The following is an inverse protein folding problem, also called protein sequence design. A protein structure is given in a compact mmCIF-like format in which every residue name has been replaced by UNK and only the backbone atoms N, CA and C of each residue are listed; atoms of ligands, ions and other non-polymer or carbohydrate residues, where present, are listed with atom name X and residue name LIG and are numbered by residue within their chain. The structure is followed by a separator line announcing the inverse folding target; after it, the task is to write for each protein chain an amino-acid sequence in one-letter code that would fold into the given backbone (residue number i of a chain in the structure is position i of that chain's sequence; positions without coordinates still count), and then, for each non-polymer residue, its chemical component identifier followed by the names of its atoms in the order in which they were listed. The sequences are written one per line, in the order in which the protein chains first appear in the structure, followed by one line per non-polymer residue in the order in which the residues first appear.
data_IF_924460691696
#
_entry.id   IF_924460691696
#
_cell.length_a   1.000
_cell.length_b   1.000
_cell.length_c   1.000
_cell.angle_alpha   90.00
_cell.angle_beta   90.00
_cell.angle_gamma   90.00
#
_symmetry.space_group_name_H-M   'P 1'
#
loop_
_entity.id
_entity.type
_entity.pdbx_description
1 polymer ?
#
# COMPACT_ATOMS: atom_id res chain seq x y z
N UNK A 1 -0.56 3.86 -5.04
CA UNK A 1 -0.75 2.57 -3.52
C UNK A 1 -1.94 2.57 -2.76
N UNK A 2 -2.40 4.15 -3.25
CA UNK A 2 -4.04 4.92 -2.30
C UNK A 2 -5.00 3.73 -2.53
N UNK A 3 -5.07 2.66 -3.47
CA UNK A 3 -6.37 1.96 -3.83
C UNK A 3 -5.79 0.57 -2.73
N UNK A 4 -4.68 0.04 -2.95
CA UNK A 4 -4.44 -0.89 -2.18
C UNK A 4 -4.26 -0.89 -0.77
N UNK A 5 -3.56 0.64 -0.09
CA UNK A 5 -4.00 0.92 1.07
C UNK A 5 -5.35 0.74 1.83
N UNK A 6 -6.15 1.84 1.27
CA UNK A 6 -7.59 0.86 1.17
C UNK A 6 -8.52 -0.07 1.50
N UNK A 7 -7.79 -0.84 0.94
CA UNK A 7 -8.20 -2.97 0.30
C UNK A 7 -7.82 -3.24 1.24
N UNK A 8 -6.28 -3.02 1.88
CA UNK A 8 -5.66 -3.22 3.20
C UNK A 8 -6.69 -2.77 4.20
N UNK A 9 -7.16 -1.58 4.78
CA UNK A 9 -7.57 -1.10 5.69
C UNK A 9 -9.45 -1.78 5.79
N UNK A 10 -9.96 -1.57 4.87
CA UNK A 10 -10.73 -2.54 4.63
C UNK A 10 -10.93 -3.70 5.22
N UNK A 11 -10.19 -4.93 4.60
CA UNK A 11 -10.20 -5.98 4.93
C UNK A 11 -9.76 -6.39 6.54
N UNK A 12 -8.86 -5.37 7.01
CA UNK A 12 -8.93 -5.01 8.22
C UNK A 12 -9.66 -4.86 9.69
N UNK A 13 -10.85 -3.95 9.03
CA UNK A 13 -11.69 -3.36 9.64
C UNK A 13 -12.71 -4.72 9.47
N UNK A 14 -12.94 -5.22 8.30
CA UNK A 14 -14.21 -6.28 8.31
C UNK A 14 -13.46 -7.33 8.98
N UNK A 15 -11.91 -8.37 8.87
CA UNK A 15 -11.58 -8.77 10.29
C UNK A 15 -12.01 -8.85 11.29
N UNK A 16 -11.83 -7.01 11.89
CA UNK A 16 -11.94 -7.26 13.74
C UNK A 16 -13.72 -7.60 13.44
N UNK A 17 -14.13 -6.28 12.72
CA UNK A 17 -15.81 -6.52 13.22
C UNK A 17 -16.22 -8.41 12.62
N UNK A 18 -16.13 -8.85 11.92
CA UNK A 18 -16.72 -10.23 11.44
C UNK A 18 -16.18 -10.90 12.59
N UNK A 19 -14.81 -10.97 12.73
CA UNK A 19 -14.45 -12.36 13.61
C UNK A 19 -15.05 -12.16 15.36
N UNK A 20 -14.69 -10.85 15.66
CA UNK A 20 -15.68 -10.88 16.73
C UNK A 20 -17.08 -10.78 16.86
N UNK A 21 -17.70 -10.53 15.84
CA UNK A 21 -19.24 -10.79 15.69
C UNK A 21 -19.60 -12.14 15.75
N UNK A 22 -18.52 -12.81 14.68
CA UNK A 22 -18.71 -14.45 15.10
C UNK A 22 -18.27 -14.70 16.09
N UNK A 23 -17.25 -14.76 16.76
CA UNK A 23 -17.17 -14.84 18.33
C UNK A 23 -18.76 -14.72 19.06
N UNK A 24 -19.25 -13.38 19.45
CA UNK A 24 -20.05 -13.30 20.09
C UNK A 24 -21.00 -14.26 19.77
N UNK A 25 -22.16 -14.10 18.97
CA UNK A 25 -23.24 -14.81 18.10
C UNK A 25 -23.76 -16.58 18.15
N UNK A 26 -22.01 -16.90 18.15
CA UNK A 26 -22.38 -18.61 17.76
C UNK A 26 -21.66 -19.35 18.93
N UNK A 27 -21.08 -18.87 19.86
CA UNK A 27 -20.52 -18.90 20.98
C UNK A 27 -20.84 -19.99 21.62
N UNK A 28 -22.47 -19.30 22.08
CA UNK A 28 -23.72 -19.45 23.11
C UNK A 28 -24.51 -21.06 22.85
N UNK A 29 -24.21 -21.52 20.95
CA UNK A 29 -25.17 -22.46 20.87
C UNK A 29 -24.65 -23.72 21.22
N UNK A 30 -25.55 -24.54 22.18
CA UNK A 30 -25.13 -25.89 22.30
C UNK A 30 -25.74 -27.21 21.34
N UNK A 31 -26.84 -26.38 20.51
CA UNK A 31 -27.69 -27.89 20.05
C UNK A 31 -26.97 -27.82 18.33
N UNK A 32 -26.39 -26.60 18.42
CA UNK A 32 -26.10 -26.40 16.62
C UNK A 32 -24.32 -26.17 15.91
N UNK A 33 -23.58 -26.47 16.92
CA UNK A 33 -21.98 -26.64 17.08
C UNK A 33 -21.65 -25.17 17.55
N UNK A 34 -20.49 -25.62 18.56
CA UNK A 34 -19.81 -24.33 19.18
C UNK A 34 -18.62 -23.91 18.49
N UNK A 35 -18.68 -23.01 17.90
CA UNK A 35 -17.64 -22.27 17.38
C UNK A 35 -16.16 -22.17 18.30
N UNK A 36 -16.01 -21.91 19.83
CA UNK A 36 -15.25 -21.90 20.41
C UNK A 36 -14.67 -23.30 20.37
N UNK A 37 -15.35 -24.37 20.08
CA UNK A 37 -14.46 -25.96 19.50
C UNK A 37 -13.77 -25.64 18.53
N UNK A 38 -14.34 -25.21 17.35
CA UNK A 38 -13.17 -24.78 16.20
C UNK A 38 -12.34 -24.11 16.11
N UNK A 39 -12.11 -23.67 17.02
CA UNK A 39 -11.03 -21.88 17.25
C UNK A 39 -10.16 -23.19 18.59
N UNK A 40 -10.43 -23.57 19.18
CA UNK A 40 -9.68 -24.32 20.09
C UNK A 40 -9.10 -25.74 19.00
N UNK A 41 -9.83 -26.36 17.91
CA UNK A 41 -9.35 -27.33 17.38
C UNK A 41 -9.72 -28.89 17.93
N UNK A 42 -11.01 -28.49 19.17
CA UNK A 42 -11.70 -30.13 19.59
C UNK A 42 -12.60 -30.26 18.65
N UNK A 43 -12.74 -31.68 18.17
CA UNK A 43 -13.50 -31.89 16.66
C UNK A 43 -14.84 -32.30 17.84
N UNK A 44 -15.46 -31.84 18.45
CA UNK A 44 -16.67 -32.01 19.14
C UNK A 44 -17.54 -30.90 18.97
N UNK A 45 -18.78 -31.05 18.24
CA UNK A 45 -19.76 -29.77 18.31
C UNK A 45 -20.44 -29.60 19.51
N UNK A 46 -20.49 -29.92 20.52
CA UNK A 46 -20.59 -29.50 22.00
C UNK A 46 -20.28 -28.71 23.00
N UNK A 47 -20.66 -27.85 23.40
CA UNK A 47 -20.23 -26.79 23.96
C UNK A 47 -20.42 -26.87 25.43
N UNK A 48 -19.68 -27.19 26.50
CA UNK A 48 -19.69 -27.21 27.55
C UNK A 48 -21.22 -26.84 28.59
N UNK A 49 -21.45 -27.33 29.10
CA UNK A 49 -22.92 -27.05 29.44
C UNK A 49 -22.79 -26.72 31.17
N UNK A 50 -21.66 -27.18 31.86
CA UNK A 50 -21.10 -26.00 33.27
C UNK A 50 -20.68 -24.99 32.96
N UNK A 51 -21.46 -23.74 33.60
CA UNK A 51 -21.08 -22.24 33.30
C UNK A 51 -19.85 -22.43 33.59
N UNK A 52 -18.82 -22.88 34.45
CA UNK A 52 -17.19 -22.26 34.64
C UNK A 52 -16.54 -22.92 33.21
N UNK A 53 -16.91 -24.30 32.79
CA UNK A 53 -16.04 -25.04 31.48
C UNK A 53 -16.46 -23.78 30.23
N UNK A 54 -18.03 -24.05 30.21
CA UNK A 54 -18.44 -23.02 29.44
C UNK A 54 -17.50 -21.55 29.11
N UNK A 55 -17.44 -20.84 30.23
CA UNK A 55 -16.20 -19.84 30.44
C UNK A 55 -14.72 -19.82 30.20
N UNK A 56 -14.39 -21.12 30.58
CA UNK A 56 -12.84 -21.39 30.32
C UNK A 56 -12.94 -21.86 28.83
N UNK A 57 -13.82 -22.38 27.97
CA UNK A 57 -13.79 -22.41 26.87
C UNK A 57 -13.84 -21.73 25.74
N UNK A 58 -14.77 -20.72 26.28
CA UNK A 58 -14.80 -19.51 25.00
C UNK A 58 -13.26 -18.57 25.29
N UNK A 59 -12.96 -18.54 27.04
CA UNK A 59 -11.57 -17.85 26.89
C UNK A 59 -10.20 -18.35 26.12
N UNK A 60 -9.99 -19.56 26.27
CA UNK A 60 -9.01 -20.22 25.34
C UNK A 60 -9.40 -19.97 24.15
N UNK A 61 -10.76 -19.96 23.15
CA UNK A 61 -10.75 -19.55 21.97
C UNK A 61 -11.05 -18.20 21.72
N UNK A 62 -11.28 -17.32 22.79
CA UNK A 62 -10.17 -15.89 22.31
C UNK A 62 -8.73 -15.71 22.35
N UNK A 63 -8.56 -16.93 23.21
CA UNK A 63 -6.83 -16.53 23.59
C UNK A 63 -6.28 -16.93 22.27
N UNK A 64 -6.61 -18.37 21.55
CA UNK A 64 -6.34 -18.70 20.41
C UNK A 64 -6.72 -17.75 19.26
N UNK A 65 -7.83 -17.19 18.92
CA UNK A 65 -7.99 -16.10 17.85
C UNK A 65 -6.90 -15.21 17.86
N UNK A 66 -6.49 -14.39 19.60
CA UNK A 66 -5.54 -13.25 19.65
C UNK A 66 -4.17 -13.65 19.50
N UNK A 67 -3.62 -14.52 19.52
CA UNK A 67 -2.57 -15.23 19.37
C UNK A 67 -2.25 -15.61 17.65
N UNK A 68 -3.32 -15.68 16.85
CA UNK A 68 -3.39 -15.86 15.16
C UNK A 68 -3.31 -14.31 14.94
N UNK A 69 -4.25 -13.43 15.66
CA UNK A 69 -4.64 -12.37 14.94
C UNK A 69 -3.54 -11.24 15.59
N UNK A 70 -3.01 -11.05 16.29
CA UNK A 70 -1.88 -10.26 16.52
C UNK A 70 -0.37 -10.27 15.43
N UNK A 71 0.21 -11.14 15.41
CA UNK A 71 1.04 -11.07 14.35
C UNK A 71 0.15 -10.92 13.16
N UNK A 72 -0.86 -11.10 12.85
CA UNK A 72 -1.07 -10.63 11.52
C UNK A 72 -1.49 -9.32 11.26
N UNK A 73 -2.13 -8.49 12.17
CA UNK A 73 -1.86 -7.14 12.94
C UNK A 73 -0.64 -6.43 12.64
N UNK A 74 0.34 -6.96 13.97
CA UNK A 74 1.64 -6.59 13.40
C UNK A 74 2.30 -6.27 11.82
N UNK A 75 2.06 -7.81 11.21
CA UNK A 75 2.40 -7.56 9.15
C UNK A 75 1.36 -6.55 8.90
N UNK A 76 0.12 -6.26 9.15
CA UNK A 76 -0.84 -5.01 8.30
C UNK A 76 0.16 -3.63 8.74
N UNK A 77 -0.12 -3.62 10.21
CA UNK A 77 0.57 -2.07 10.26
C UNK A 77 1.93 -2.11 9.48
N UNK A 78 3.23 -3.16 9.23
CA UNK A 78 4.18 -3.21 8.85
C UNK A 78 3.76 -2.62 7.16
N UNK A 79 3.45 -3.43 6.79
CA UNK A 79 2.92 -3.58 5.07
C UNK A 79 2.27 -2.23 5.07
N UNK A 80 0.99 -1.54 5.69
CA UNK A 80 1.12 -0.24 5.61
C UNK A 80 2.11 0.81 5.53
N UNK A 81 2.94 0.58 6.29
CA UNK A 81 3.93 1.74 6.85
C UNK A 81 4.89 1.84 5.06
N UNK A 82 5.02 0.16 4.94
CA UNK A 82 6.01 0.16 3.77
C UNK A 82 5.17 0.84 2.52
N UNK A 83 4.02 0.78 2.27
CA UNK A 83 2.87 1.17 1.13
C UNK A 83 3.59 2.81 1.68
N UNK A 84 2.87 3.35 2.26
CA UNK A 84 2.67 4.83 2.69
C UNK A 84 4.39 5.60 2.74
N UNK A 85 5.61 4.82 2.79
CA UNK A 85 7.25 5.27 2.16
C UNK A 85 6.87 5.11 0.65
N UNK A 86 6.90 4.33 0.64
CA UNK A 86 7.16 4.26 -0.89
C UNK A 86 6.19 4.76 -1.94
N UNK A 87 4.71 5.39 -1.33
CA UNK A 87 4.56 6.69 -2.14
C UNK A 87 5.28 7.83 -1.88
N UNK A 88 6.18 7.98 -1.17
CA UNK A 88 7.05 9.27 -0.43
C UNK A 88 7.90 8.72 -1.20
N UNK A 89 8.57 7.88 -1.39
CA UNK A 89 9.58 7.75 -2.04
C UNK A 89 9.80 7.81 -3.56
N UNK A 90 8.69 7.94 -4.24
CA UNK A 90 9.12 8.55 -5.93
C UNK A 90 8.74 10.39 -6.03
N UNK A 91 9.25 10.74 -5.12
CA UNK A 91 9.50 12.39 -5.64
C UNK A 91 10.59 12.34 -6.07
N UNK A 92 10.79 12.52 -7.36
CA UNK A 92 11.44 12.37 -8.08
C UNK A 92 12.64 13.40 -6.79
N UNK A 93 13.97 12.70 -6.71
CA UNK A 93 15.11 13.28 -6.46
C UNK A 93 15.37 14.91 -7.14
N UNK A 94 15.56 16.24 -6.70
CA UNK A 94 15.89 17.11 -6.74
C UNK A 94 15.75 17.10 -8.36
N UNK A 95 15.07 17.50 -9.45
CA UNK A 95 15.75 17.36 -11.02
C UNK A 95 17.09 18.60 -11.20
N UNK A 96 18.01 17.77 -11.62
CA UNK A 96 19.17 18.61 -11.58
C UNK A 96 18.95 19.83 -12.91
N UNK A 97 18.60 20.92 -11.92
CA UNK A 97 18.20 22.35 -11.89
C UNK A 97 19.75 23.20 -12.65
N UNK A 98 20.75 21.93 -12.86
CA UNK A 98 22.13 22.22 -13.87
C UNK A 98 21.90 22.30 -15.24
N UNK A 99 21.02 21.79 -15.43
CA UNK A 99 20.92 21.70 -17.18
C UNK A 99 20.11 22.55 -17.53
N UNK A 100 19.25 23.36 -16.61
CA UNK A 100 18.13 24.52 -17.24
C UNK A 100 19.10 26.07 -17.56
N UNK A 101 20.27 25.66 -16.82
CA UNK A 101 21.04 27.13 -17.39
C UNK A 101 22.28 26.66 -18.35
N UNK A 102 22.11 25.63 -18.88
CA UNK A 102 22.97 25.33 -20.28
C UNK A 102 22.32 25.94 -21.40
N UNK A 103 21.86 27.12 -21.00
CA UNK A 103 21.75 28.23 -22.45
C UNK A 103 22.83 27.87 -23.53
N UNK A 104 22.96 27.09 -24.73
CA UNK A 104 23.40 27.40 -26.01
C UNK A 104 23.67 28.98 -26.21
N UNK A 105 23.85 30.15 -25.43
CA UNK A 105 24.07 31.42 -26.02
C UNK A 105 24.95 32.02 -27.31
N UNK A 106 26.29 30.66 -27.31
CA UNK A 106 27.19 31.11 -28.00
C UNK A 106 26.79 30.90 -29.59
N UNK A 107 25.49 30.70 -30.17
CA UNK A 107 25.56 30.03 -31.47
C UNK A 107 24.57 30.82 -32.66
N UNK A 108 23.83 31.68 -32.18
CA UNK A 108 21.91 32.33 -32.66
C UNK A 108 22.56 33.54 -32.98
N UNK A 109 23.31 34.46 -32.70
CA UNK A 109 23.76 35.66 -33.99
C UNK A 109 24.58 35.38 -35.00
N UNK A 110 25.40 34.51 -35.46
CA UNK A 110 26.15 33.97 -36.47
C UNK A 110 25.39 33.12 -37.33
N UNK A 111 24.52 32.79 -36.94
CA UNK A 111 23.76 31.59 -38.07
C UNK A 111 22.80 32.87 -39.23
N UNK A 112 22.37 33.59 -38.09
CA UNK A 112 21.43 34.72 -39.46
C UNK A 112 22.69 35.85 -40.30
N UNK A 113 23.94 36.14 -39.57
CA UNK A 113 24.61 36.98 -40.16
C UNK A 113 25.73 35.82 -41.62
N UNK A 114 25.40 34.41 -41.19
CA UNK A 114 26.54 33.65 -42.44
C UNK A 114 25.39 33.73 -43.58
N UNK A 115 24.06 33.02 -43.09
CA UNK A 115 22.63 33.33 -44.09
C UNK A 115 22.39 34.65 -44.65
N UNK A 116 22.75 35.66 -44.60
CA UNK A 116 22.57 36.73 -44.68
C UNK A 116 23.59 37.27 -45.78
N UNK A 117 24.82 36.61 -45.55
CA UNK A 117 26.19 37.14 -45.96
C UNK A 117 26.46 36.24 -47.57
N UNK A 118 25.46 34.32 -46.99
CA UNK A 118 25.97 34.07 -48.35
C UNK A 118 24.15 34.04 -48.77
N UNK A 119 23.02 35.10 -48.74
CA UNK A 119 21.97 35.26 -49.84
C UNK A 119 22.17 36.79 -50.32
N UNK A 120 23.37 37.81 -49.54
CA UNK A 120 24.17 38.84 -50.64
C UNK A 120 25.10 38.48 -51.81
N UNK A 121 25.41 37.17 -51.51
CA UNK A 121 27.28 36.53 -52.16
C UNK A 121 26.12 35.74 -53.59
N UNK A 122 24.51 35.60 -53.53
CA UNK A 122 24.55 34.91 -54.76
C UNK A 122 24.05 36.16 -55.78
N UNK A 123 23.66 37.31 -55.05
CA UNK A 123 23.15 38.75 -55.70
C UNK A 123 24.77 39.36 -56.42
N UNK A 124 25.22 38.71 -55.48
CA UNK A 124 27.38 40.00 -56.39
C UNK A 124 27.99 38.90 -57.52
N UNK A 125 27.25 37.44 -57.61
CA UNK A 125 28.31 36.49 -57.66
C UNK A 125 29.17 36.11 -57.71
N UNK A 126 29.43 36.52 -56.29
CA UNK A 126 30.94 37.17 -55.24
C UNK A 126 30.70 35.35 -54.34
N UNK A 127 32.22 34.34 -54.12
CA UNK A 127 32.04 33.56 -53.33
C UNK A 127 31.90 33.82 -51.73
N UNK A 128 31.03 33.51 -50.73
CA UNK A 128 30.68 33.58 -49.60
C UNK A 128 31.67 32.41 -49.13
N UNK A 129 32.51 33.65 -48.09
CA UNK A 129 33.47 32.58 -47.05
C UNK A 129 33.49 33.37 -45.69
#
# INVERSE_FOLDING_TARGET
MKYLAIMFLIGFVAMAVFGLFFMDQWMHQSDGGCIASTMNGSAGPVCPMNGIELFIHHFTAYQTFFTVLVPLFVFFIVALVVLLISERSTVPGPFPLADFWAWPNAGRGDQYRSKFIAWLAIFEHSPAF
#
